data_IF_415263266953
#
_entry.id   IF_415263266953
#
_cell.length_a   1.000
_cell.length_b   1.000
_cell.length_c   1.000
_cell.angle_alpha   90.00
_cell.angle_beta   90.00
_cell.angle_gamma   90.00
#
_symmetry.space_group_name_H-M   'P 1'
#
loop_
_entity.id
_entity.type
_entity.pdbx_description
1 polymer ?
#
# COMPACT_ATOMS: atom_id res chain seq x y z
N UNK A 1 -1.69 -16.42 -5.44
CA UNK A 1 -0.43 -16.08 -4.73
C UNK A 1 -0.79 -14.84 -3.80
N UNK A 2 -0.27 -14.50 -2.49
CA UNK A 2 -0.55 -13.97 -1.50
C UNK A 2 0.76 -13.25 -0.79
N UNK A 3 0.62 -12.14 -1.03
CA UNK A 3 1.79 -11.04 -0.77
C UNK A 3 1.87 -9.42 -0.56
N UNK A 4 2.74 -9.01 -0.24
CA UNK A 4 2.91 -7.19 -0.05
C UNK A 4 2.84 -6.45 -1.68
N UNK A 5 1.99 -5.39 -1.81
CA UNK A 5 1.55 -4.97 -2.71
C UNK A 5 2.92 -5.04 -3.52
N UNK A 6 4.68 -4.60 -3.10
CA UNK A 6 5.38 -4.22 -3.85
C UNK A 6 5.23 -5.89 -4.54
N UNK A 7 4.74 -6.68 -3.74
CA UNK A 7 5.72 -8.51 -3.59
C UNK A 7 4.68 -8.79 -4.73
N UNK A 8 3.15 -8.17 -5.18
CA UNK A 8 2.03 -9.07 -5.84
C UNK A 8 2.67 -8.03 -7.26
N UNK A 9 3.75 -6.99 -7.09
CA UNK A 9 3.91 -6.09 -8.57
C UNK A 9 5.34 -7.02 -9.25
N UNK A 10 5.88 -6.94 -8.21
CA UNK A 10 7.57 -7.87 -8.39
C UNK A 10 6.94 -9.31 -9.52
N UNK A 11 6.20 -10.63 -8.48
CA UNK A 11 5.39 -11.71 -8.83
C UNK A 11 4.81 -11.01 -10.39
N UNK A 12 3.93 -10.11 -10.92
CA UNK A 12 3.51 -9.91 -12.03
C UNK A 12 4.09 -9.70 -13.09
N UNK A 13 5.20 -8.84 -12.77
CA UNK A 13 6.41 -8.41 -13.79
C UNK A 13 7.11 -9.59 -13.86
N UNK A 14 7.82 -10.80 -13.46
CA UNK A 14 8.48 -12.13 -13.84
C UNK A 14 7.31 -13.33 -13.85
N UNK A 15 6.16 -13.33 -13.53
CA UNK A 15 5.73 -14.37 -14.39
C UNK A 15 5.31 -14.66 -15.55
N UNK A 16 5.09 -15.65 -16.01
CA UNK A 16 4.47 -15.50 -17.50
C UNK A 16 3.50 -15.74 -17.79
N UNK A 17 2.27 -15.51 -17.49
CA UNK A 17 1.12 -15.39 -17.40
C UNK A 17 0.59 -13.97 -17.86
N UNK A 18 0.10 -13.76 -18.95
CA UNK A 18 -0.75 -12.75 -19.41
C UNK A 18 -2.17 -12.06 -18.73
N UNK A 19 -2.34 -12.67 -18.17
CA UNK A 19 -3.95 -12.25 -17.16
C UNK A 19 -3.95 -12.25 -15.96
N UNK A 20 -4.13 -11.47 -15.18
CA UNK A 20 -4.12 -11.63 -13.49
C UNK A 20 -5.31 -11.14 -12.52
N UNK A 21 -6.22 -12.22 -12.00
CA UNK A 21 -7.02 -11.26 -11.23
C UNK A 21 -6.74 -10.86 -9.98
N UNK A 22 -6.68 -9.51 -10.05
CA UNK A 22 -6.09 -8.65 -8.57
C UNK A 22 -7.28 -8.74 -7.74
N UNK A 23 -7.06 -9.42 -5.88
CA UNK A 23 -7.98 -9.04 -5.04
C UNK A 23 -6.96 -8.50 -4.22
N UNK A 24 -7.24 -7.19 -4.17
CA UNK A 24 -6.91 -6.15 -3.55
C UNK A 24 -7.05 -4.93 -3.78
N UNK A 25 -6.90 -3.70 -2.89
CA UNK A 25 -7.33 -2.61 -3.40
C UNK A 25 -6.96 -1.74 -4.64
N UNK A 26 -7.57 -1.61 -5.69
CA UNK A 26 -7.32 -0.98 -7.28
C UNK A 26 -6.97 -0.15 -7.47
N UNK A 27 -6.37 0.74 -6.73
CA UNK A 27 -5.14 1.53 -6.87
C UNK A 27 -3.80 0.87 -7.39
N UNK A 28 -3.47 -0.30 -6.83
CA UNK A 28 -2.41 -1.16 -7.81
C UNK A 28 -2.90 -1.60 -9.46
N UNK A 29 -4.09 -2.02 -9.88
CA UNK A 29 -4.02 -1.89 -11.49
C UNK A 29 -3.59 -1.00 -11.68
N UNK A 30 -3.64 0.16 -11.83
CA UNK A 30 -2.65 1.17 -12.49
C UNK A 30 -1.57 1.08 -12.59
N UNK A 31 -0.89 1.17 -11.25
CA UNK A 31 0.87 0.64 -11.25
C UNK A 31 1.54 -0.64 -11.95
N UNK A 32 0.54 -1.69 -12.12
CA UNK A 32 0.58 -2.86 -12.59
C UNK A 32 0.89 -2.34 -14.21
N UNK A 33 -0.20 -2.24 -14.46
CA UNK A 33 -0.54 -2.09 -15.92
C UNK A 33 0.73 -1.00 -16.81
N UNK A 34 0.96 0.50 -15.80
CA UNK A 34 2.02 0.65 -16.08
C UNK A 34 3.49 0.36 -16.47
N UNK A 35 3.80 -1.03 -15.76
CA UNK A 35 5.02 -1.66 -15.42
C UNK A 35 4.73 -2.88 -16.93
N UNK A 36 3.65 -3.41 -16.78
CA UNK A 36 3.69 -4.38 -17.59
C UNK A 36 2.01 -4.32 -18.80
N UNK A 37 2.56 -2.99 -20.08
CA UNK A 37 1.65 -2.28 -20.66
C UNK A 37 1.00 -3.98 -20.98
N UNK A 38 1.75 -5.09 -21.56
CA UNK A 38 1.70 -6.04 -22.18
C UNK A 38 0.58 -7.17 -21.82
N UNK A 39 0.23 -7.02 -20.42
CA UNK A 39 -0.31 -7.42 -19.38
C UNK A 39 -1.94 -7.48 -19.15
N UNK A 40 -2.87 -7.89 -18.65
CA UNK A 40 -4.23 -7.58 -18.64
C UNK A 40 -4.17 -7.90 -16.81
N UNK A 41 -4.86 -6.85 -16.73
CA UNK A 41 -4.85 -6.90 -14.69
C UNK A 41 -6.63 -6.41 -14.31
N UNK A 42 -7.20 -7.48 -13.81
CA UNK A 42 -8.93 -7.63 -13.33
C UNK A 42 -8.85 -7.47 -11.90
N UNK A 43 -9.63 -6.24 -11.71
CA UNK A 43 -10.27 -6.68 -10.07
C UNK A 43 -11.21 -7.87 -10.33
N UNK A 44 -10.74 -8.46 -8.73
CA UNK A 44 -11.98 -9.50 -8.30
C UNK A 44 -12.81 -9.05 -8.68
N UNK A 45 -13.92 -10.21 -8.31
CA UNK A 45 -15.59 -9.12 -8.44
C UNK A 45 -16.03 -8.82 -7.01
N UNK A 46 -16.62 -7.85 -6.93
CA UNK A 46 -17.19 -7.38 -5.59
C UNK A 46 -17.82 -9.06 -4.96
N UNK A 47 -17.62 -9.24 -3.87
CA UNK A 47 -18.54 -10.37 -2.95
C UNK A 47 -19.94 -9.11 -2.99
N UNK A 48 -21.06 -10.07 -3.41
CA UNK A 48 -22.22 -9.15 -3.97
C UNK A 48 -23.29 -10.19 -2.27
N UNK A 49 -22.58 -9.61 -1.30
CA UNK A 49 -23.53 -9.74 0.02
C UNK A 49 -24.33 -8.81 0.28
N UNK A 50 -25.65 -9.55 0.11
CA UNK A 50 -26.77 -8.60 0.66
C UNK A 50 -26.83 -7.79 2.07
N UNK A 51 -26.61 -6.40 1.91
CA UNK A 51 -26.74 -5.73 2.95
C UNK A 51 -25.47 -5.40 4.14
N UNK A 52 -24.51 -5.94 3.87
CA UNK A 52 -23.23 -5.52 4.54
C UNK A 52 -22.13 -5.07 4.07
N UNK A 53 -21.44 -4.35 2.91
CA UNK A 53 -19.92 -5.09 2.09
C UNK A 53 -19.87 -3.86 1.91
N UNK A 54 -18.77 -3.21 1.62
CA UNK A 54 -17.81 -2.67 0.66
C UNK A 54 -17.94 -3.53 -0.66
N UNK A 55 -18.93 -3.23 -1.50
CA UNK A 55 -18.48 -4.54 -2.68
C UNK A 55 -17.53 -4.19 -3.54
N UNK A 56 -16.96 -3.16 -3.64
CA UNK A 56 -15.76 -2.46 -4.27
C UNK A 56 -14.17 -3.00 -3.94
N UNK A 57 -13.21 -3.07 -4.80
CA UNK A 57 -12.04 -3.09 -3.67
C UNK A 57 -11.46 -1.80 -3.99
N UNK A 58 -11.99 -0.82 -3.62
CA UNK A 58 -11.75 0.70 -3.28
C UNK A 58 -11.86 0.90 -2.17
N UNK A 59 -10.71 1.57 -1.26
CA UNK A 59 -10.40 1.56 0.46
C UNK A 59 -11.61 3.10 0.53
N UNK A 60 -12.68 3.05 1.11
CA UNK A 60 -13.50 4.68 1.66
C UNK A 60 -12.19 5.83 2.09
N UNK A 61 -11.39 4.95 3.00
CA UNK A 61 -10.75 5.95 3.60
C UNK A 61 -9.45 6.14 2.89
N UNK A 62 -8.97 5.40 1.96
CA UNK A 62 -7.81 6.54 0.74
C UNK A 62 -8.62 7.16 0.44
N UNK A 63 -9.40 6.92 -0.27
CA UNK A 63 -10.23 8.24 -1.13
C UNK A 63 -10.51 9.21 -0.39
N UNK A 64 -10.51 9.40 0.93
CA UNK A 64 -10.71 10.28 1.53
C UNK A 64 -9.32 11.54 1.14
N UNK A 65 -8.44 10.88 0.86
CA UNK A 65 -6.95 11.72 0.64
C UNK A 65 -7.04 12.21 -0.73
N UNK A 66 -6.99 13.51 -0.91
CA UNK A 66 -6.89 13.84 -2.63
C UNK A 66 -5.87 14.83 -2.92
N UNK A 67 -5.24 14.77 -3.80
CA UNK A 67 -4.22 16.26 -4.46
C UNK A 67 -4.47 17.36 -3.59
N UNK A 68 -5.90 17.75 -3.54
CA UNK A 68 -5.82 19.23 -3.26
C UNK A 68 -5.72 19.32 -1.51
N UNK A 69 -6.11 18.04 -0.81
CA UNK A 69 -5.51 17.89 0.59
C UNK A 69 -4.09 17.36 0.78
N UNK A 70 -3.22 16.93 -0.34
CA UNK A 70 -2.40 17.23 0.36
C UNK A 70 -1.11 18.14 -0.35
N UNK A 71 -1.46 18.93 -1.43
CA UNK A 71 -1.33 20.45 -1.50
C UNK A 71 -1.52 21.40 -0.58
N UNK A 72 -2.41 21.22 0.42
CA UNK A 72 -2.87 22.24 1.12
C UNK A 72 -1.54 21.80 2.85
N UNK A 73 -1.83 20.47 2.85
CA UNK A 73 -0.79 19.87 3.84
C UNK A 73 0.22 20.30 4.07
N UNK A 74 0.82 20.03 2.48
CA UNK A 74 2.09 20.43 2.02
C UNK A 74 2.90 21.85 2.82
N UNK A 75 1.87 22.83 1.74
CA UNK A 75 1.49 24.02 1.75
C UNK A 75 1.72 25.31 3.22
N UNK A 76 0.78 24.56 4.01
CA UNK A 76 0.16 25.35 5.12
C UNK A 76 0.81 24.55 6.38
N UNK A 77 1.41 23.39 6.41
CA UNK A 77 1.76 22.39 7.42
C UNK A 77 0.24 22.08 8.37
N UNK A 78 -1.31 21.95 7.48
CA UNK A 78 -1.91 22.12 8.42
C UNK A 78 -3.08 20.70 7.81
N UNK A 79 -3.80 19.97 8.32
CA UNK A 79 -3.83 19.90 9.97
C UNK A 79 -2.98 19.36 10.87
N UNK A 80 -2.47 20.02 12.19
CA UNK A 80 -1.26 18.94 12.41
C UNK A 80 -2.30 18.02 13.71
N UNK A 81 -1.40 16.91 13.60
CA UNK A 81 -1.80 15.54 14.15
C UNK A 81 -0.92 15.81 15.99
N UNK A 82 -1.69 16.05 16.90
CA UNK A 82 -0.94 15.61 18.04
C UNK A 82 -1.03 14.60 18.80
N UNK A 83 -0.31 14.31 19.39
CA UNK A 83 0.03 12.88 20.13
C UNK A 83 0.35 12.67 21.58
N UNK A 84 -0.75 12.50 22.55
CA UNK A 84 -0.48 12.22 23.94
C UNK A 84 1.35 11.97 23.86
N UNK A 85 1.98 12.66 24.67
CA UNK A 85 3.52 11.91 25.18
C UNK A 85 3.73 11.12 25.62
N UNK A 86 3.04 10.57 26.71
CA UNK A 86 3.32 9.27 27.10
C UNK A 86 3.16 8.05 25.83
N UNK A 87 1.56 8.47 25.09
CA UNK A 87 1.69 7.32 24.06
C UNK A 87 2.63 7.55 23.07
N UNK A 88 3.17 8.56 22.68
CA UNK A 88 4.12 8.84 21.53
C UNK A 88 5.38 8.05 21.87
N UNK A 89 5.96 7.73 22.98
CA UNK A 89 7.14 7.59 23.93
C UNK A 89 6.76 6.11 24.07
N UNK A 90 5.78 5.32 24.06
CA UNK A 90 5.48 4.13 24.00
C UNK A 90 5.27 3.46 22.62
N UNK A 91 4.77 4.01 21.64
CA UNK A 91 5.13 4.26 20.03
C UNK A 91 6.08 4.14 19.50
N UNK A 92 7.26 4.93 20.01
CA UNK A 92 8.51 4.77 19.00
C UNK A 92 9.23 3.58 19.37
N UNK A 93 8.98 3.28 20.71
CA UNK A 93 9.83 1.55 20.96
C UNK A 93 9.67 0.62 19.75
N UNK A 94 8.42 0.11 19.38
CA UNK A 94 8.33 -1.10 18.29
C UNK A 94 8.58 -0.12 17.08
N UNK A 95 9.00 1.29 16.39
CA UNK A 95 9.16 1.74 15.34
C UNK A 95 10.94 1.63 15.76
N UNK A 96 11.61 2.38 16.58
CA UNK A 96 12.98 2.42 16.34
C UNK A 96 13.83 0.89 16.49
N UNK A 97 12.90 -0.07 16.96
CA UNK A 97 13.42 -1.45 17.04
C UNK A 97 13.47 -2.11 15.86
N UNK A 98 12.14 -1.75 14.91
CA UNK A 98 12.03 -2.20 13.28
C UNK A 98 13.28 -1.25 12.32
N UNK A 99 13.31 -0.24 12.53
CA UNK A 99 14.56 0.70 11.92
C UNK A 99 15.63 -0.34 12.24
N UNK A 100 15.92 -0.33 13.42
CA UNK A 100 17.40 -0.90 13.73
C UNK A 100 17.73 -2.41 13.08
N UNK A 101 16.47 -3.07 13.42
CA UNK A 101 16.55 -4.28 12.48
C UNK A 101 16.66 -4.38 11.30
N UNK A 102 15.99 -3.81 10.25
CA UNK A 102 16.36 -2.63 8.66
C UNK A 102 17.32 -2.28 8.27
N UNK A 103 17.88 -1.74 9.02
CA UNK A 103 19.41 -1.31 9.13
C UNK A 103 20.54 -2.48 9.10
N UNK A 104 20.01 -3.21 9.87
CA UNK A 104 21.27 -4.34 10.40
C UNK A 104 21.13 -5.30 9.03
N UNK A 105 19.77 -5.68 8.23
CA UNK A 105 19.55 -6.64 7.49
C UNK A 105 19.86 -5.56 5.60
N UNK A 106 20.08 -4.87 5.76
CA UNK A 106 20.56 -3.81 4.56
C UNK A 106 22.14 -3.75 4.50
N UNK A 107 22.71 -3.83 5.95
CA UNK A 107 24.21 -3.86 5.97
C UNK A 107 24.82 -5.14 5.56
N UNK A 108 23.88 -6.47 6.39
CA UNK A 108 24.41 -7.86 5.68
C UNK A 108 24.23 -8.24 4.15
N UNK A 109 23.44 -7.71 3.31
CA UNK A 109 22.80 -7.72 1.90
C UNK A 109 24.00 -6.90 0.99
N UNK A 110 24.81 -5.50 1.52
CA UNK A 110 25.42 -5.19 1.24
C UNK A 110 26.88 -5.72 1.31
N UNK A 111 27.08 -6.41 2.24
CA UNK A 111 28.37 -7.33 2.34
C UNK A 111 28.40 -8.90 1.75
N UNK A 112 27.73 -9.01 1.00
CA UNK A 112 27.62 -10.13 0.19
C UNK A 112 27.81 -9.65 -1.30
#
# INVERSE_FOLDING_TARGET
VIGSTAGLLKFAIKDEATEFIVATESGILHEMTKACPQKVFLPAPPETTEGIGCSCNECEFMKLNTLKKLYNTLKYEWPTIEVDPAIAEKALQPIDKMLAISKNMKSAMASK
#
